data_IF_920599323313
#
_entry.id   IF_920599323313
#
_cell.length_a   1.000
_cell.length_b   1.000
_cell.length_c   1.000
_cell.angle_alpha   90.00
_cell.angle_beta   90.00
_cell.angle_gamma   90.00
#
_symmetry.space_group_name_H-M   'P 1'
#
loop_
_entity.id
_entity.type
_entity.pdbx_description
1 polymer ?
#
# COMPACT_ATOMS: atom_id res chain seq x y z
N UNK A 1 4.15 9.66 0.30
CA UNK A 1 4.13 11.51 1.03
C UNK A 1 4.62 11.44 2.15
N UNK A 2 4.57 10.96 2.92
CA UNK A 2 4.91 11.25 4.62
C UNK A 2 6.74 10.98 4.80
N UNK A 3 7.11 9.98 3.64
CA UNK A 3 8.91 9.72 3.92
C UNK A 3 9.73 10.75 3.61
N UNK A 4 9.47 11.72 2.58
CA UNK A 4 10.26 12.54 2.14
C UNK A 4 10.42 13.72 3.38
N UNK A 5 9.07 14.22 4.05
CA UNK A 5 9.59 15.17 5.12
C UNK A 5 9.62 14.79 6.61
N UNK A 6 9.70 13.31 6.13
CA UNK A 6 10.19 12.87 7.82
C UNK A 6 11.29 13.39 8.33
N UNK A 7 12.89 12.99 7.24
CA UNK A 7 14.04 13.69 7.99
C UNK A 7 13.80 15.60 8.02
N UNK A 8 13.16 16.07 7.17
CA UNK A 8 13.31 17.63 7.29
C UNK A 8 12.27 17.96 8.51
N UNK A 9 11.13 17.26 9.16
CA UNK A 9 10.40 17.55 10.55
C UNK A 9 11.22 16.80 11.49
N UNK A 10 12.01 16.00 11.14
CA UNK A 10 12.92 15.56 12.56
C UNK A 10 14.33 16.49 12.49
N UNK A 11 14.82 17.47 11.35
CA UNK A 11 16.12 18.63 11.74
C UNK A 11 14.80 19.68 12.63
N UNK A 12 13.45 19.66 12.44
CA UNK A 12 12.82 21.13 12.48
C UNK A 12 13.05 20.92 14.18
N UNK A 13 12.87 19.87 14.32
CA UNK A 13 12.85 19.14 15.72
C UNK A 13 14.52 19.06 16.80
N UNK A 14 15.59 19.89 16.06
CA UNK A 14 16.55 20.04 16.37
C UNK A 14 17.65 18.39 16.09
N UNK A 15 17.02 17.28 15.52
CA UNK A 15 18.09 15.96 15.14
C UNK A 15 18.78 16.29 14.30
N UNK A 16 20.19 16.00 14.34
CA UNK A 16 20.73 16.23 13.20
C UNK A 16 21.42 15.85 12.31
N UNK A 17 20.99 15.80 10.81
CA UNK A 17 20.91 15.19 9.62
C UNK A 17 21.75 13.79 9.63
N UNK A 18 22.54 13.63 10.57
CA UNK A 18 23.39 12.32 10.29
C UNK A 18 22.72 11.13 10.47
N UNK A 19 21.54 11.42 12.11
CA UNK A 19 20.91 10.80 12.91
C UNK A 19 19.52 10.43 11.99
N UNK A 20 19.04 11.37 11.51
CA UNK A 20 17.85 11.79 10.39
C UNK A 20 18.18 10.44 9.31
N UNK A 21 19.16 10.37 8.89
CA UNK A 21 19.62 9.44 7.76
C UNK A 21 19.20 8.02 8.36
N UNK A 22 19.62 7.67 9.52
CA UNK A 22 19.43 6.53 9.85
C UNK A 22 17.93 6.22 10.08
N UNK A 23 16.94 6.93 10.47
CA UNK A 23 15.41 6.93 10.25
C UNK A 23 15.22 6.02 8.97
N UNK A 24 15.47 6.51 7.67
CA UNK A 24 15.31 6.20 6.56
C UNK A 24 15.47 4.85 6.42
N UNK A 25 16.96 4.43 6.69
CA UNK A 25 17.70 2.77 6.80
C UNK A 25 17.02 2.16 7.35
N UNK A 26 16.24 2.11 8.58
CA UNK A 26 15.54 1.43 9.33
C UNK A 26 14.51 1.14 8.97
N UNK A 27 13.69 2.56 7.67
CA UNK A 27 12.29 2.47 7.50
C UNK A 27 12.68 1.31 6.08
N UNK A 28 13.63 1.08 5.49
CA UNK A 28 14.27 0.34 4.05
C UNK A 28 14.27 -1.07 4.55
N UNK A 29 14.86 -1.22 5.89
CA UNK A 29 15.52 -2.84 6.61
C UNK A 29 13.87 -3.64 7.61
N UNK A 30 13.44 -2.69 7.68
CA UNK A 30 12.19 -3.04 8.39
C UNK A 30 10.78 -3.33 7.07
N UNK A 31 10.61 -2.68 6.25
CA UNK A 31 10.54 -3.24 4.83
C UNK A 31 10.62 -4.34 4.50
N UNK A 32 11.41 -4.23 3.93
CA UNK A 32 12.42 -5.46 3.35
C UNK A 32 12.05 -6.88 3.95
N UNK A 33 12.09 -6.60 5.00
CA UNK A 33 11.81 -7.78 6.39
C UNK A 33 10.38 -7.89 6.38
N UNK A 34 9.61 -7.07 6.25
CA UNK A 34 7.63 -7.67 6.63
C UNK A 34 7.36 -8.02 5.27
N UNK A 35 7.79 -7.29 4.27
CA UNK A 35 7.84 -7.82 2.42
C UNK A 35 8.35 -9.35 2.55
N UNK A 36 9.45 -9.64 3.24
CA UNK A 36 9.82 -11.32 2.92
C UNK A 36 8.94 -11.97 3.52
N UNK A 37 8.69 -11.64 4.78
CA UNK A 37 7.32 -12.56 5.59
C UNK A 37 6.09 -12.86 4.78
N UNK A 38 5.43 -11.56 4.17
CA UNK A 38 4.23 -11.53 3.49
C UNK A 38 4.66 -12.77 2.05
N UNK A 39 5.64 -12.24 1.62
CA UNK A 39 5.76 -13.24 0.53
C UNK A 39 6.03 -14.84 0.78
N UNK A 40 6.62 -15.01 2.14
CA UNK A 40 6.00 -16.54 2.61
C UNK A 40 5.23 -16.71 3.39
N UNK A 41 4.20 -16.50 3.97
CA UNK A 41 3.16 -16.23 4.74
C UNK A 41 1.84 -16.36 3.85
N UNK A 42 1.64 -15.02 3.23
CA UNK A 42 0.40 -14.62 2.53
C UNK A 42 -0.14 -15.49 1.68
N UNK A 43 0.61 -16.73 1.34
CA UNK A 43 -0.02 -17.66 0.27
C UNK A 43 -0.27 -18.94 1.09
N UNK A 44 0.12 -19.02 2.11
CA UNK A 44 -0.09 -20.59 3.07
C UNK A 44 -0.74 -19.98 4.51
N UNK A 45 -0.99 -19.02 5.18
CA UNK A 45 -1.55 -18.41 6.13
C UNK A 45 -2.88 -18.49 6.33
N UNK A 46 -3.49 -18.44 7.35
CA UNK A 46 -5.24 -18.76 7.19
C UNK A 46 -6.29 -17.12 6.66
N UNK A 47 -4.42 -16.20 6.97
CA UNK A 47 -5.23 -14.76 6.49
C UNK A 47 -5.16 -14.23 5.29
N UNK A 48 -6.41 -13.88 4.44
CA UNK A 48 -6.35 -13.49 3.01
C UNK A 48 -5.18 -12.03 3.37
N UNK A 49 -4.76 -12.17 2.18
CA UNK A 49 -3.77 -11.39 1.18
C UNK A 49 -4.35 -9.66 1.16
N UNK A 50 -5.65 -9.41 1.45
CA UNK A 50 -6.21 -8.65 1.75
C UNK A 50 -6.36 -7.92 2.99
N UNK A 51 -6.46 -8.99 4.16
CA UNK A 51 -6.06 -8.47 5.65
C UNK A 51 -5.31 -8.45 5.71
N UNK A 52 -4.30 -8.79 5.54
CA UNK A 52 -2.88 -8.52 5.64
C UNK A 52 -2.31 -6.86 5.28
N UNK A 53 -3.12 -6.54 4.29
CA UNK A 53 -3.00 -5.12 3.18
C UNK A 53 -3.59 -4.08 4.64
N UNK A 54 -5.15 -4.65 4.85
CA UNK A 54 -5.62 -3.65 5.99
C UNK A 54 -4.85 -3.77 7.33
N UNK A 55 -4.27 -4.70 7.38
CA UNK A 55 -3.50 -4.61 8.91
C UNK A 55 -2.46 -3.61 8.84
N UNK A 56 -1.83 -3.83 7.39
CA UNK A 56 -0.96 -3.02 7.35
C UNK A 56 -0.84 -1.36 7.48
N UNK A 57 -1.99 -0.88 6.33
CA UNK A 57 -2.94 0.19 6.21
C UNK A 57 -3.35 1.23 7.89
N UNK A 58 -3.96 0.32 8.46
CA UNK A 58 -4.06 0.59 9.93
C UNK A 58 -2.76 0.96 11.20
N UNK A 59 -1.69 0.28 10.72
CA UNK A 59 -0.42 0.37 10.79
C UNK A 59 0.17 1.98 10.52
N UNK A 60 0.17 1.84 9.47
CA UNK A 60 0.38 3.51 8.77
C UNK A 60 0.00 4.65 9.49
N UNK A 61 -1.80 4.62 9.30
CA UNK A 61 -2.43 5.39 9.35
C UNK A 61 -2.54 6.05 11.30
N UNK A 62 -2.34 5.01 11.93
CA UNK A 62 -1.82 5.17 13.24
C UNK A 62 -0.51 5.51 13.47
N UNK A 63 0.34 5.40 12.60
CA UNK A 63 2.09 5.88 12.86
C UNK A 63 1.71 7.56 11.95
N UNK A 64 1.55 7.76 11.67
CA UNK A 64 0.96 9.09 10.75
C UNK A 64 0.47 10.12 11.78
N UNK A 65 -0.39 9.78 12.53
CA UNK A 65 -1.75 9.79 13.60
C UNK A 65 -0.54 10.78 14.82
N UNK A 66 0.10 9.57 15.36
CA UNK A 66 1.24 9.59 16.43
C UNK A 66 2.66 10.65 16.67
N UNK A 67 3.23 10.61 15.25
CA UNK A 67 4.22 11.08 14.64
C UNK A 67 4.52 12.84 14.88
N UNK A 68 3.33 13.43 14.79
CA UNK A 68 3.16 14.93 15.23
C UNK A 68 3.25 15.19 16.83
N UNK A 69 3.08 13.93 17.63
CA UNK A 69 2.61 13.96 19.16
C UNK A 69 4.50 13.43 19.54
N UNK A 70 5.47 13.23 18.62
CA UNK A 70 6.70 12.99 19.21
C UNK A 70 7.58 13.43 19.22
N UNK A 71 8.11 13.92 20.12
CA UNK A 71 9.17 15.13 19.94
C UNK A 71 10.48 14.36 20.11
N UNK A 72 10.94 13.32 20.57
CA UNK A 72 11.94 12.23 20.99
C UNK A 72 12.11 11.05 19.90
N UNK A 73 13.25 11.20 19.76
CA UNK A 73 14.30 10.16 18.75
C UNK A 73 13.73 9.24 18.82
N UNK A 74 14.06 8.26 19.85
CA UNK A 74 13.71 7.25 19.79
C UNK A 74 12.30 6.62 19.56
N UNK A 75 11.28 7.71 19.85
CA UNK A 75 9.61 7.58 19.36
C UNK A 75 9.75 7.70 17.84
N UNK A 76 10.61 8.24 17.02
CA UNK A 76 10.54 8.37 15.68
C UNK A 76 11.29 7.12 15.22
N UNK A 77 12.13 6.59 15.96
CA UNK A 77 12.88 5.35 15.51
C UNK A 77 11.20 4.09 15.31
N UNK A 78 10.80 4.17 16.81
CA UNK A 78 9.71 3.32 16.70
C UNK A 78 8.23 3.66 15.26
N UNK A 79 8.46 4.29 15.29
CA UNK A 79 7.94 5.23 14.32
C UNK A 79 8.35 4.72 12.92
N UNK A 80 9.53 4.80 12.55
CA UNK A 80 10.04 4.20 11.42
C UNK A 80 10.43 2.88 11.14
N UNK A 81 9.97 2.05 12.03
CA UNK A 81 9.89 0.77 12.30
C UNK A 81 8.48 0.35 11.70
N UNK A 82 7.37 1.00 12.76
CA UNK A 82 6.17 0.47 12.23
C UNK A 82 5.67 0.80 10.63
N UNK A 83 5.62 2.44 10.49
CA UNK A 83 6.11 2.62 9.19
C UNK A 83 6.73 1.46 8.27
N UNK A 84 7.72 1.35 8.14
CA UNK A 84 8.58 -0.35 6.92
C UNK A 84 7.49 -1.21 6.84
N UNK A 85 7.33 -1.77 8.58
CA UNK A 85 6.28 -2.85 8.88
C UNK A 85 5.24 -2.69 7.73
N UNK A 86 4.39 -1.60 7.86
CA UNK A 86 2.87 -1.51 7.38
C UNK A 86 3.23 -0.69 5.73
N UNK A 87 4.36 -0.61 5.35
CA UNK A 87 4.65 -0.40 3.94
C UNK A 87 4.67 -2.02 3.78
N UNK A 88 5.25 -2.86 3.67
CA UNK A 88 5.77 -3.58 3.04
C UNK A 88 4.42 -4.71 3.17
N UNK A 89 3.39 -4.58 4.42
CA UNK A 89 2.34 -5.62 4.43
C UNK A 89 0.96 -4.73 3.48
N UNK A 90 1.33 -3.86 3.12
CA UNK A 90 0.37 -2.72 2.13
C UNK A 90 0.50 -3.31 1.11
N UNK A 91 2.02 -3.02 0.23
CA UNK A 91 1.89 -3.00 -0.81
C UNK A 91 2.38 -4.53 -1.43
N UNK A 92 2.95 -5.25 -0.59
CA UNK A 92 3.22 -7.03 -1.29
C UNK A 92 1.80 -6.91 -1.65
N UNK A 93 0.58 -7.39 -0.93
CA UNK A 93 -0.20 -7.73 -0.83
C UNK A 93 -1.25 -7.30 -2.09
N UNK A 94 -1.08 -5.58 -2.09
CA UNK A 94 -1.81 -4.88 -3.62
C UNK A 94 -0.96 -5.23 -5.04
N UNK A 95 0.14 -5.59 -5.00
CA UNK A 95 0.46 -5.79 -6.35
C UNK A 95 0.62 -7.40 -6.26
N UNK A 96 0.63 -8.27 -5.31
CA UNK A 96 0.10 -9.71 -5.84
C UNK A 96 -1.11 -9.59 -6.75
N UNK A 97 -2.11 -8.93 -5.67
CA UNK A 97 -3.64 -9.01 -6.34
C UNK A 97 -3.62 -8.51 -7.31
N UNK A 98 -2.70 -7.34 -7.71
CA UNK A 98 -3.04 -6.41 -9.12
C UNK A 98 -2.48 -7.34 -10.31
N UNK A 99 -1.32 -8.35 -10.54
CA UNK A 99 -1.10 -9.01 -10.90
C UNK A 99 -1.92 -10.02 -10.89
N UNK A 100 -2.46 -10.97 -10.16
CA UNK A 100 -3.35 -12.16 -10.26
C UNK A 100 -4.91 -11.09 -10.79
N UNK A 101 -4.76 -10.17 -11.13
CA UNK A 101 -6.12 -9.51 -11.79
C UNK A 101 -6.34 -9.67 -13.45
N UNK A 102 -4.52 -9.75 -13.53
CA UNK A 102 -4.51 -9.92 -15.05
C UNK A 102 -4.18 -11.27 -15.67
N UNK A 103 -4.73 -11.41 -16.57
CA UNK A 103 -4.81 -12.91 -17.45
C UNK A 103 -3.14 -13.16 -18.14
N UNK A 104 -2.85 -14.04 -17.55
CA UNK A 104 -1.26 -14.54 -17.88
C UNK A 104 -0.59 -13.95 -18.74
N UNK A 105 -1.21 -14.16 -19.89
CA UNK A 105 -0.69 -13.84 -21.42
C UNK A 105 -0.31 -12.00 -21.52
N UNK A 106 -1.48 -11.41 -20.31
CA UNK A 106 -0.71 -9.88 -20.35
C UNK A 106 -0.55 -9.20 -19.04
N UNK A 107 -0.01 -10.29 -18.10
CA UNK A 107 0.87 -9.81 -16.92
C UNK A 107 1.74 -8.58 -16.97
N UNK A 108 2.95 -8.57 -18.19
CA UNK A 108 3.84 -7.85 -18.24
C UNK A 108 2.96 -6.33 -18.72
N UNK A 109 2.15 -6.31 -19.85
CA UNK A 109 1.86 -4.86 -19.75
C UNK A 109 0.68 -4.39 -18.62
N UNK A 110 0.11 -5.29 -18.11
CA UNK A 110 -0.74 -5.00 -17.21
C UNK A 110 -0.23 -4.23 -16.03
N UNK A 111 0.74 -4.95 -15.57
CA UNK A 111 1.72 -4.21 -14.31
C UNK A 111 2.58 -3.56 -14.76
N UNK A 112 3.14 -3.18 -16.08
CA UNK A 112 3.22 -1.79 -16.73
C UNK A 112 2.56 -0.77 -16.40
N UNK A 113 1.30 -1.07 -17.12
CA UNK A 113 0.25 0.06 -16.45
C UNK A 113 0.00 0.35 -15.18
N UNK A 114 0.10 -0.21 -14.78
CA UNK A 114 -0.18 -0.86 -12.77
C UNK A 114 1.16 0.55 -12.61
N UNK A 115 2.03 0.46 -12.76
CA UNK A 115 3.26 0.81 -12.07
C UNK A 115 2.96 2.29 -13.06
N UNK A 116 2.68 2.47 -13.78
CA UNK A 116 3.28 4.14 -14.29
C UNK A 116 2.11 4.63 -13.71
N UNK A 117 0.68 4.16 -13.20
CA UNK A 117 -0.12 5.09 -12.34
C UNK A 117 0.31 5.36 -10.72
N UNK A 118 1.03 3.85 -9.95
CA UNK A 118 1.45 4.34 -9.14
C UNK A 118 2.62 4.86 -9.21
N UNK A 119 3.77 5.26 -9.64
CA UNK A 119 4.80 6.43 -9.90
C UNK A 119 4.28 7.62 -10.37
N UNK A 120 3.41 7.87 -11.20
CA UNK A 120 2.35 9.25 -11.24
C UNK A 120 2.10 9.52 -9.83
N UNK A 121 1.36 8.55 -9.22
CA UNK A 121 1.10 9.09 -7.75
C UNK A 121 2.07 9.11 -6.39
N UNK A 122 3.04 8.66 -7.03
CA UNK A 122 4.32 8.93 -6.00
C UNK A 122 4.87 9.99 -6.24
N UNK A 123 4.82 10.83 -7.15
CA UNK A 123 5.59 11.65 -7.87
C UNK A 123 4.56 12.95 -7.06
N UNK A 124 3.10 13.08 -7.70
CA UNK A 124 2.06 14.21 -6.83
C UNK A 124 2.19 14.13 -5.60
N UNK A 125 1.98 13.21 -5.16
CA UNK A 125 2.05 12.78 -3.40
C UNK A 125 2.97 13.77 -2.21
N UNK A 126 4.03 13.38 -2.67
CA UNK A 126 4.99 14.57 -1.95
C UNK A 126 5.02 16.13 -2.29
N UNK A 127 5.03 16.24 -4.04
CA UNK A 127 4.17 17.74 -4.19
C UNK A 127 3.07 18.63 -3.43
N UNK A 128 1.91 17.35 -3.61
CA UNK A 128 1.18 17.68 -3.03
C UNK A 128 0.89 18.15 -1.23
N UNK A 129 1.86 17.38 -0.76
CA UNK A 129 2.06 17.44 0.92
C UNK A 129 3.05 18.37 1.48
N UNK A 130 3.95 19.01 0.07
CA UNK A 130 4.82 20.09 0.63
C UNK A 130 3.44 21.19 0.51
N UNK A 131 3.31 21.64 -0.78
CA UNK A 131 1.75 22.56 -0.59
C UNK A 131 1.24 22.73 0.73
N UNK A 132 0.67 21.54 0.85
CA UNK A 132 -0.35 21.60 2.19
C UNK A 132 0.71 21.88 3.53
N UNK A 133 1.28 21.46 3.58
CA UNK A 133 2.92 21.98 4.61
C UNK A 133 2.90 23.57 4.40
N UNK A 134 3.31 23.86 3.22
CA UNK A 134 3.07 24.96 2.90
C UNK A 134 2.75 26.35 3.20
N UNK A 135 1.21 25.73 2.95
CA UNK A 135 -0.16 27.00 3.45
C UNK A 135 -0.68 26.30 4.90
N UNK A 136 0.06 25.49 5.62
CA UNK A 136 -1.00 25.41 7.01
C UNK A 136 0.16 25.75 7.97
N UNK A 137 1.79 26.03 7.18
CA UNK A 137 2.64 26.91 7.71
C UNK A 137 3.45 25.74 8.90
N UNK A 138 2.74 24.16 9.01
CA UNK A 138 3.13 23.15 9.77
C UNK A 138 3.58 21.87 9.07
N UNK A 139 4.01 21.05 9.08
CA UNK A 139 4.44 19.58 9.30
C UNK A 139 3.49 19.12 9.65
N UNK A 140 2.82 19.12 10.89
CA UNK A 140 1.53 18.43 11.22
C UNK A 140 0.63 18.02 10.56
N UNK A 141 0.04 19.08 9.94
CA UNK A 141 -1.05 19.31 9.26
C UNK A 141 -0.80 18.21 7.28
N UNK A 142 0.48 17.95 7.35
CA UNK A 142 1.09 17.20 6.84
C UNK A 142 0.57 15.76 6.59
N UNK A 143 1.23 15.80 8.00
CA UNK A 143 0.79 13.72 8.14
C UNK A 143 -0.43 13.85 8.72
N UNK A 144 -1.25 14.19 9.25
CA UNK A 144 -2.93 14.50 9.62
C UNK A 144 -3.54 14.04 8.54
N UNK A 145 -3.07 14.97 7.21
CA UNK A 145 -3.91 14.47 5.99
C UNK A 145 -3.61 13.26 5.73
N UNK A 146 -2.04 13.02 5.33
CA UNK A 146 -1.86 11.48 4.98
C UNK A 146 -2.87 10.40 6.22
N UNK A 147 -2.65 10.45 7.39
CA UNK A 147 -3.20 9.52 7.89
C UNK A 147 -4.80 9.62 7.62
N UNK A 148 -5.36 10.74 7.31
CA UNK A 148 -7.01 11.16 7.28
C UNK A 148 -7.03 9.68 5.66
N UNK A 149 -6.17 9.96 4.58
CA UNK A 149 -6.68 9.43 3.18
C UNK A 149 -5.50 7.66 3.21
N UNK A 150 -5.25 7.68 4.32
CA UNK A 150 -4.78 5.88 4.66
C UNK A 150 -5.82 5.25 5.30
N UNK A 151 -6.63 6.12 5.96
CA UNK A 151 -8.24 5.71 6.64
C UNK A 151 -9.01 5.45 5.81
N UNK A 152 -9.14 6.73 5.07
CA UNK A 152 -9.98 6.68 3.98
C UNK A 152 -10.01 5.78 2.68
N UNK A 153 -9.07 5.61 2.45
CA UNK A 153 -8.33 4.09 1.75
C UNK A 153 -9.12 2.59 2.02
N UNK A 154 -8.51 2.88 3.54
CA UNK A 154 -8.95 1.34 4.45
C UNK A 154 -10.53 1.38 4.44
N UNK A 155 -11.44 2.37 4.72
CA UNK A 155 -12.56 2.32 4.40
C UNK A 155 -13.21 1.99 3.07
N UNK A 156 -12.63 2.65 1.86
CA UNK A 156 -13.00 2.31 0.91
C UNK A 156 -12.70 0.39 0.61
N UNK A 157 -11.69 0.31 0.94
CA UNK A 157 -11.51 -1.64 0.91
C UNK A 157 -11.98 -2.22 2.24
N UNK A 158 -12.85 -1.70 3.02
CA UNK A 158 -13.64 -2.03 3.59
C UNK A 158 -15.32 -2.66 2.99
N UNK A 159 -15.59 -1.44 2.17
CA UNK A 159 -16.95 -1.38 1.99
C UNK A 159 -16.86 -2.13 0.26
N UNK A 160 -15.49 -2.12 -0.43
CA UNK A 160 -15.51 -3.10 -1.58
C UNK A 160 -15.76 -4.82 -1.27
N UNK A 161 -15.57 -4.98 -0.06
CA UNK A 161 -15.70 -6.58 0.90
C UNK A 161 -17.12 -6.40 1.01
N UNK A 162 -17.65 -5.63 1.42
CA UNK A 162 -19.45 -5.15 1.80
C UNK A 162 -20.55 -5.34 0.12
N UNK A 163 -19.24 -5.19 -0.81
CA UNK A 163 -20.38 -5.06 -2.08
C UNK A 163 -20.12 -6.58 -2.68
N UNK A 164 -21.52 -7.58 -2.54
CA UNK A 164 -20.93 -9.04 -2.75
C UNK A 164 -20.86 -9.30 -4.77
N UNK A 165 -20.01 -9.69 -5.00
CA UNK A 165 -19.15 -9.87 -6.47
C UNK A 165 -20.24 -10.69 -6.75
N UNK A 166 -21.41 -10.18 -7.35
CA UNK A 166 -22.45 -11.19 -7.86
C UNK A 166 -22.18 -11.15 -9.43
N UNK A 167 -21.25 -10.97 -9.82
CA UNK A 167 -20.94 -10.77 -11.60
C UNK A 167 -20.03 -11.55 -12.00
N UNK A 168 -19.20 -12.20 -11.04
CA UNK A 168 -18.18 -12.87 -10.91
C UNK A 168 -18.21 -14.99 -11.32
N UNK A 169 -19.66 -14.95 -11.45
CA UNK A 169 -20.05 -16.37 -11.49
C UNK A 169 -20.79 -16.09 -13.21
N UNK A 170 -21.36 -15.44 -13.43
CA UNK A 170 -22.03 -14.62 -14.63
C UNK A 170 -21.31 -14.93 -15.64
N UNK A 171 -19.95 -14.65 -15.80
CA UNK A 171 -18.75 -14.38 -16.46
C UNK A 171 -18.03 -15.56 -16.77
N UNK A 172 -17.72 -16.50 -16.14
CA UNK A 172 -17.29 -17.40 -15.42
C UNK A 172 -18.01 -18.39 -16.33
N UNK A 173 -19.76 -18.88 -16.26
CA UNK A 173 -20.20 -19.72 -16.88
C UNK A 173 -20.77 -19.67 -18.07
N UNK A 174 -20.60 -18.10 -18.25
CA UNK A 174 -20.77 -17.76 -20.12
C UNK A 174 -19.68 -18.27 -20.68
N UNK A 175 -18.38 -17.79 -20.27
CA UNK A 175 -17.15 -18.83 -20.60
C UNK A 175 -17.18 -20.24 -21.07
N UNK A 176 -17.25 -20.84 -19.75
CA UNK A 176 -17.35 -21.91 -19.97
C UNK A 176 -18.91 -22.88 -20.61
N UNK A 177 -19.43 -22.06 -20.94
CA UNK A 177 -20.87 -23.09 -22.36
C UNK A 177 -20.30 -22.70 -23.00
N UNK A 178 -19.82 -21.22 -23.36
CA UNK A 178 -18.94 -21.12 -25.11
C UNK A 178 -18.16 -22.07 -25.31
N UNK A 179 -17.35 -22.37 -24.26
CA UNK A 179 -16.18 -23.40 -24.59
C UNK A 179 -16.59 -24.93 -25.17
N UNK A 180 -17.92 -25.51 -23.97
CA UNK A 180 -18.38 -26.79 -24.05
C UNK A 180 -19.39 -26.61 -25.37
N UNK A 181 -19.85 -26.02 -26.21
CA UNK A 181 -20.78 -26.10 -27.14
C UNK A 181 -19.48 -25.81 -28.50
N UNK A 182 -18.22 -25.17 -28.01
CA UNK A 182 -16.97 -25.59 -29.97
C UNK A 182 -16.72 -26.27 -29.33
N UNK A 183 -16.63 -27.36 -28.54
CA UNK A 183 -16.05 -29.01 -28.16
C UNK A 183 -16.83 -29.61 -29.14
N UNK A 184 -17.95 -29.67 -28.37
CA UNK A 184 -19.17 -30.52 -28.98
C UNK A 184 -19.35 -30.94 -30.34
N UNK A 185 -19.37 -29.07 -30.98
CA UNK A 185 -18.94 -29.57 -32.35
C UNK A 185 -18.01 -29.37 -33.40
N UNK A 186 -17.21 -29.74 -32.71
CA UNK A 186 -15.47 -30.43 -33.24
C UNK A 186 -15.65 -31.87 -32.95
N UNK A 187 -16.55 -32.64 -31.96
CA UNK A 187 -16.41 -34.09 -31.74
C UNK A 187 -17.28 -34.61 -32.83
N UNK A 188 -18.30 -33.98 -33.27
CA UNK A 188 -19.78 -34.65 -34.07
C UNK A 188 -19.17 -34.19 -35.49
N UNK A 189 -17.88 -34.75 -36.04
CA UNK A 189 -17.46 -34.50 -37.75
C UNK A 189 -16.91 -35.56 -38.01
#
# INVERSE_FOLDING_TARGET
MTLVHLAKFSEDIGIDSYRSSWLYFIIGFSSTTSRLLVGKFGKVGPLSLLDIALLGNVILALGNFVLPSTSVYYGMVLYSIGYGVGEGLVYTPIFNIAIDSVPADKRGSGYGIFQMCYCLAYLIGPILSGFIADVSGSYNNAFYTAGSLEVFAGCLYILTRCIPSSNREVILDGTLDTQLVVVEKETVL
#
